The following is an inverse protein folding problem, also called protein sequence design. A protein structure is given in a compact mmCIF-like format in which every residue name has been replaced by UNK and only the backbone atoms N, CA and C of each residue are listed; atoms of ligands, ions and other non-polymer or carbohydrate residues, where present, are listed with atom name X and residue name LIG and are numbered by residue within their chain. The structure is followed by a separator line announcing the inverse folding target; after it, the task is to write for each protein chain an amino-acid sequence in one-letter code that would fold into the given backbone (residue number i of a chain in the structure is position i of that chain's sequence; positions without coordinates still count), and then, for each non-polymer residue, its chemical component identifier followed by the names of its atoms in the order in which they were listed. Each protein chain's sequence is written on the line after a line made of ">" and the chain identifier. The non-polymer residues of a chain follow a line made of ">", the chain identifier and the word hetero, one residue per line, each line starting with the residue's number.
data_IF_733092873238
#
_entry.id   IF_733092873238
#
_cell.length_a   1.000
_cell.length_b   1.000
_cell.length_c   1.000
_cell.angle_alpha   90.00
_cell.angle_beta   90.00
_cell.angle_gamma   90.00
#
_symmetry.space_group_name_H-M   'P 1'
#
loop_
_entity.id
_entity.type
_entity.pdbx_description
1 polymer ?
#
# COMPACT_ATOMS: atom_id res chain seq x y z
N UNK A 1 -21.57 -36.15 -7.33
CA UNK A 1 -21.26 -34.67 -7.53
C UNK A 1 -20.06 -35.29 -7.12
N UNK A 2 -19.09 -34.17 -7.95
CA UNK A 2 -17.77 -33.90 -8.19
C UNK A 2 -17.68 -34.54 -9.45
N UNK A 3 -15.72 -34.71 -9.54
CA UNK A 3 -15.22 -36.15 -10.90
C UNK A 3 -15.48 -37.02 -11.22
N UNK A 4 -16.62 -37.43 -11.98
CA UNK A 4 -17.12 -39.19 -11.93
C UNK A 4 -15.96 -40.23 -12.74
N UNK A 5 -15.37 -39.06 -13.50
CA UNK A 5 -14.16 -39.65 -14.72
C UNK A 5 -13.29 -39.01 -15.67
N UNK A 6 -12.14 -39.19 -14.91
CA UNK A 6 -10.88 -38.38 -15.89
C UNK A 6 -10.48 -37.41 -14.62
N UNK A 7 -9.51 -36.67 -15.22
CA UNK A 7 -8.44 -36.24 -13.70
C UNK A 7 -9.34 -34.51 -14.02
N UNK A 8 -9.06 -34.16 -12.52
CA UNK A 8 -9.50 -32.66 -12.09
C UNK A 8 -8.39 -31.62 -12.21
N UNK A 9 -8.14 -30.49 -12.46
CA UNK A 9 -7.16 -29.43 -12.17
C UNK A 9 -7.45 -28.47 -11.41
N UNK A 10 -6.50 -28.21 -10.21
CA UNK A 10 -6.37 -27.54 -9.17
C UNK A 10 -5.83 -26.57 -9.54
N UNK A 11 -6.42 -25.19 -9.44
CA UNK A 11 -5.59 -23.74 -9.96
C UNK A 11 -5.28 -23.40 -8.74
N UNK A 12 -3.96 -22.18 -8.52
CA UNK A 12 -3.80 -21.11 -7.28
C UNK A 12 -4.83 -19.89 -7.79
N UNK A 13 -5.63 -20.27 -6.66
CA UNK A 13 -6.72 -19.16 -6.47
C UNK A 13 -6.24 -17.51 -5.91
N UNK A 14 -5.01 -17.59 -5.75
CA UNK A 14 -4.43 -16.05 -5.34
C UNK A 14 -3.73 -15.48 -6.19
N UNK A 15 -2.99 -16.51 -7.42
CA UNK A 15 -2.62 -15.89 -8.56
C UNK A 15 -3.63 -16.20 -9.55
N UNK A 16 -4.68 -16.97 -9.85
CA UNK A 16 -5.92 -16.87 -10.71
C UNK A 16 -6.97 -15.93 -10.72
N UNK A 17 -7.58 -15.54 -9.79
CA UNK A 17 -8.25 -14.85 -9.05
C UNK A 17 -7.98 -13.27 -8.60
N UNK A 18 -6.60 -13.32 -8.02
CA UNK A 18 -5.91 -12.19 -7.32
C UNK A 18 -5.24 -11.02 -7.74
N UNK A 19 -3.94 -12.16 -8.68
CA UNK A 19 -2.79 -11.34 -9.38
C UNK A 19 -2.65 -11.60 -10.81
N UNK A 20 -3.76 -12.35 -11.54
CA UNK A 20 -4.08 -12.25 -12.87
C UNK A 20 -4.77 -11.30 -13.74
N UNK A 21 -5.13 -10.64 -14.53
CA UNK A 21 -5.81 -9.33 -15.03
C UNK A 21 -6.87 -10.53 -15.77
N UNK A 22 -7.95 -10.17 -15.49
CA UNK A 22 -9.23 -10.98 -16.81
C UNK A 22 -9.04 -10.29 -18.28
N UNK A 23 -8.59 -9.12 -18.04
CA UNK A 23 -8.95 -8.29 -19.51
C UNK A 23 -7.89 -8.43 -20.48
N UNK A 24 -6.25 -8.94 -20.26
CA UNK A 24 -5.01 -9.45 -20.86
C UNK A 24 -4.58 -11.17 -20.83
N UNK A 25 -5.34 -11.24 -19.08
CA UNK A 25 -4.73 -12.69 -18.79
C UNK A 25 -3.39 -12.79 -18.49
N UNK A 26 -2.43 -11.48 -18.01
CA UNK A 26 -1.21 -11.15 -17.55
C UNK A 26 -0.86 -11.09 -15.87
N UNK A 27 -0.21 -11.37 -15.49
CA UNK A 27 0.08 -11.31 -14.26
C UNK A 27 0.21 -9.63 -13.59
N UNK A 28 -0.12 -9.60 -12.46
CA UNK A 28 -0.22 -7.70 -12.15
C UNK A 28 1.57 -7.26 -12.11
N UNK A 29 2.16 -8.62 -11.70
CA UNK A 29 3.74 -7.99 -11.82
C UNK A 29 4.27 -7.49 -13.46
N UNK A 30 3.89 -8.52 -14.03
CA UNK A 30 4.00 -7.52 -15.40
C UNK A 30 3.76 -7.01 -16.29
N UNK A 31 2.17 -6.25 -16.05
CA UNK A 31 1.66 -5.22 -16.16
C UNK A 31 1.92 -4.37 -15.58
N UNK A 32 2.90 -4.54 -14.16
CA UNK A 32 3.21 -3.26 -13.61
C UNK A 32 4.86 -3.03 -13.83
N UNK A 33 5.59 -4.23 -14.95
CA UNK A 33 7.10 -3.88 -15.12
C UNK A 33 6.45 -2.81 -16.65
N UNK A 34 5.43 -3.12 -17.11
CA UNK A 34 5.27 -3.02 -18.73
C UNK A 34 4.89 -1.50 -18.32
N UNK A 35 4.16 -0.59 -17.22
CA UNK A 35 3.59 0.50 -17.14
C UNK A 35 4.37 1.25 -16.41
N UNK A 36 5.23 0.43 -15.48
CA UNK A 36 6.90 1.62 -15.15
C UNK A 36 7.56 2.01 -16.25
N UNK A 37 7.92 1.09 -17.35
CA UNK A 37 8.34 1.70 -18.53
C UNK A 37 7.75 2.71 -19.28
N UNK A 38 6.82 2.21 -19.67
CA UNK A 38 5.49 3.63 -20.19
C UNK A 38 5.33 4.87 -19.41
N UNK A 39 5.77 5.07 -18.15
CA UNK A 39 5.66 5.75 -17.06
C UNK A 39 7.04 6.17 -16.87
N UNK A 40 7.92 6.16 -17.54
CA UNK A 40 9.38 6.16 -17.21
C UNK A 40 10.22 6.14 -15.70
N UNK A 41 10.03 5.52 -15.07
CA UNK A 41 9.70 4.96 -13.70
C UNK A 41 10.83 3.95 -13.81
N UNK A 42 12.24 4.32 -12.97
CA UNK A 42 13.24 3.04 -13.78
C UNK A 42 13.20 2.07 -12.46
N UNK A 43 14.26 1.35 -12.59
CA UNK A 43 14.40 0.09 -11.94
C UNK A 43 14.91 0.52 -10.78
N UNK A 44 15.76 1.40 -10.64
CA UNK A 44 16.86 2.08 -10.00
C UNK A 44 15.90 2.73 -9.25
N UNK A 45 14.85 3.52 -9.50
CA UNK A 45 13.95 4.89 -8.73
C UNK A 45 12.66 3.69 -7.74
N UNK A 46 12.53 2.21 -8.58
CA UNK A 46 11.84 1.33 -7.56
C UNK A 46 12.93 0.61 -6.37
N UNK A 47 14.00 0.03 -6.92
CA UNK A 47 15.26 -0.08 -5.65
C UNK A 47 15.45 0.72 -4.55
N UNK A 48 15.60 2.04 -4.64
CA UNK A 48 15.61 2.44 -4.59
C UNK A 48 14.18 3.29 -3.12
N UNK A 49 12.90 2.99 -3.57
CA UNK A 49 12.00 3.20 -2.78
C UNK A 49 11.78 2.10 -1.57
N UNK A 50 12.10 0.78 -2.50
CA UNK A 50 12.29 -0.07 -1.55
C UNK A 50 12.92 -0.17 -0.39
N UNK A 51 14.45 0.12 -0.88
CA UNK A 51 15.48 0.23 0.17
C UNK A 51 15.48 0.92 1.37
N UNK A 52 14.39 1.99 0.96
CA UNK A 52 14.01 3.50 1.97
C UNK A 52 12.34 2.11 3.16
N UNK A 53 11.84 2.07 1.90
CA UNK A 53 10.60 1.29 3.11
C UNK A 53 11.15 0.09 4.00
N UNK A 54 12.02 -0.72 3.22
CA UNK A 54 12.60 -1.36 4.40
C UNK A 54 13.15 -0.67 5.68
N UNK A 55 14.27 0.21 5.29
CA UNK A 55 14.87 1.32 6.27
C UNK A 55 14.11 2.11 7.10
N UNK A 56 13.01 2.41 6.56
CA UNK A 56 11.86 2.88 7.51
C UNK A 56 10.97 2.02 8.05
N UNK A 57 10.83 0.84 7.99
CA UNK A 57 9.90 -0.11 8.54
C UNK A 57 10.79 -0.75 10.03
N UNK A 58 12.05 -0.65 9.49
CA UNK A 58 13.15 -1.38 10.61
C UNK A 58 13.11 -0.39 11.98
N UNK A 59 13.53 0.95 11.40
CA UNK A 59 13.57 2.32 12.28
C UNK A 59 12.23 2.30 13.32
N UNK A 60 11.19 2.82 12.27
CA UNK A 60 9.71 2.23 12.76
C UNK A 60 9.19 1.35 14.01
N UNK A 61 9.81 -0.38 14.15
CA UNK A 61 10.08 -1.28 14.73
C UNK A 61 10.73 -1.02 15.86
N UNK A 62 12.26 -0.58 15.79
CA UNK A 62 12.95 -0.25 16.84
C UNK A 62 12.50 0.75 17.93
N UNK A 63 11.97 1.79 17.15
CA UNK A 63 11.45 3.17 17.82
C UNK A 63 10.09 2.61 18.83
N UNK A 64 9.35 1.29 18.28
CA UNK A 64 7.97 1.15 19.12
C UNK A 64 7.09 1.71 18.47
N UNK A 65 7.28 2.22 17.20
CA UNK A 65 5.56 2.86 16.72
C UNK A 65 4.85 1.88 16.58
N UNK A 66 5.24 0.67 16.10
CA UNK A 66 3.99 -0.72 16.01
C UNK A 66 3.24 -1.00 16.84
N UNK A 67 3.90 -0.56 18.08
CA UNK A 67 3.53 -1.69 19.35
C UNK A 67 2.37 -1.27 19.60
N UNK A 68 1.04 0.05 19.34
CA UNK A 68 -0.03 -0.04 19.35
C UNK A 68 -1.17 -0.38 18.50
N UNK A 69 -0.51 -0.70 17.30
CA UNK A 69 -1.48 -1.22 15.97
C UNK A 69 -1.20 -2.59 16.22
N UNK A 70 -0.01 -3.16 16.36
CA UNK A 70 0.26 -4.77 16.46
C UNK A 70 -0.73 -6.02 17.58
N UNK A 71 -1.72 -6.54 17.26
CA UNK A 71 -1.90 -7.46 18.39
C UNK A 71 -1.31 -8.93 18.19
N UNK A 72 -0.32 -9.14 18.66
CA UNK A 72 -0.23 -10.65 18.53
C UNK A 72 -0.92 -11.88 18.56
N UNK A 73 -0.70 -12.93 17.67
CA UNK A 73 -1.73 -14.23 17.51
C UNK A 73 -0.33 -14.77 17.29
N UNK A 74 -0.52 -15.78 18.56
CA UNK A 74 0.01 -16.87 18.83
C UNK A 74 1.55 -16.46 18.96
N UNK A 75 2.84 -16.90 18.66
CA UNK A 75 4.25 -16.50 19.22
C UNK A 75 4.31 -15.44 18.00
N UNK A 76 3.60 -14.89 17.02
CA UNK A 76 3.88 -13.80 16.05
C UNK A 76 3.04 -12.44 16.97
N UNK A 77 4.50 -11.33 16.96
CA UNK A 77 4.06 -10.47 17.52
C UNK A 77 5.20 -8.94 16.78
N UNK A 78 5.48 -9.41 15.84
CA UNK A 78 5.74 -8.30 14.78
C UNK A 78 5.77 -8.86 13.28
N UNK A 79 5.98 -7.80 12.43
CA UNK A 79 6.19 -7.87 11.16
C UNK A 79 7.46 -8.65 10.73
N UNK A 80 7.63 -9.85 10.20
CA UNK A 80 8.32 -10.32 9.73
C UNK A 80 9.38 -10.28 8.58
N UNK A 81 8.36 -9.30 7.89
CA UNK A 81 8.95 -9.40 6.55
C UNK A 81 10.33 -7.89 6.03
N UNK A 82 10.69 -7.73 7.54
CA UNK A 82 11.67 -6.33 7.03
C UNK A 82 13.09 -6.90 7.49
N UNK A 83 13.36 -6.65 5.93
CA UNK A 83 14.81 -7.03 5.76
C UNK A 83 16.31 -5.79 6.25
N UNK A 84 16.05 -6.30 7.08
CA UNK A 84 17.16 -4.95 7.87
C UNK A 84 18.67 -4.56 7.05
N UNK A 85 19.06 -6.02 6.35
CA UNK A 85 20.38 -6.09 5.96
C UNK A 85 19.57 -5.62 4.30
N UNK A 86 18.96 -5.13 4.21
CA UNK A 86 18.41 -4.51 2.47
C UNK A 86 19.45 -4.18 2.04
N UNK A 87 20.24 -3.90 1.12
CA UNK A 87 21.17 -2.72 0.28
C UNK A 87 21.32 -2.73 -1.10
N UNK A 88 21.10 -1.09 -1.98
CA UNK A 88 21.11 -1.40 -3.28
C UNK A 88 21.30 -2.30 -3.89
N UNK A 89 22.93 -2.81 -3.67
CA UNK A 89 23.54 -3.55 -4.77
C UNK A 89 22.89 -5.02 -4.51
N UNK A 90 22.39 -5.39 -3.46
CA UNK A 90 21.68 -7.17 -3.42
C UNK A 90 20.17 -6.25 -4.01
N UNK A 91 19.44 -5.82 -3.98
CA UNK A 91 18.19 -5.33 -5.17
C UNK A 91 18.77 -5.33 -6.40
N UNK A 92 19.94 -4.23 -6.41
CA UNK A 92 20.00 -4.53 -8.37
C UNK A 92 20.48 -5.31 -9.05
N UNK A 93 20.85 -6.53 -7.94
CA UNK A 93 21.40 -8.17 -7.97
C UNK A 93 20.24 -8.95 -8.81
N UNK A 94 18.77 -8.77 -8.08
CA UNK A 94 17.52 -9.30 -8.11
C UNK A 94 17.11 -9.11 -9.85
N UNK A 95 17.07 -10.57 -10.14
CA UNK A 95 15.99 -10.95 -11.66
C UNK A 95 14.87 -10.60 -11.33
N UNK A 96 14.13 -9.38 -12.63
CA UNK A 96 12.74 -9.52 -12.96
C UNK A 96 12.35 -10.28 -12.71
N UNK A 97 10.30 -10.65 -12.49
CA UNK A 97 9.69 -11.51 -11.92
C UNK A 97 8.48 -11.70 -13.16
N UNK A 98 8.48 -12.37 -13.72
CA UNK A 98 7.06 -12.84 -14.77
C UNK A 98 7.31 -11.98 -15.96
N UNK A 99 8.38 -10.98 -16.46
CA UNK A 99 8.71 -10.35 -17.26
C UNK A 99 9.99 -10.01 -17.44
N UNK A 100 10.95 -10.79 -18.22
CA UNK A 100 12.24 -11.21 -18.10
C UNK A 100 13.34 -9.50 -18.49
N UNK A 101 11.99 -9.30 -19.02
CA UNK A 101 12.57 -7.48 -19.93
C UNK A 101 12.31 -6.39 -18.59
N UNK A 102 11.93 -7.11 -17.73
CA UNK A 102 10.71 -6.18 -16.49
C UNK A 102 11.60 -5.36 -16.18
N UNK A 103 11.11 -4.82 -14.84
CA UNK A 103 11.69 -3.67 -13.98
C UNK A 103 11.14 -4.37 -12.49
N UNK A 104 9.65 -4.85 -12.37
CA UNK A 104 9.48 -5.70 -11.00
C UNK A 104 10.10 -6.64 -10.46
N UNK A 105 10.92 -6.52 -9.11
CA UNK A 105 11.68 -7.61 -8.73
C UNK A 105 10.63 -7.95 -7.23
N UNK A 106 11.30 -9.37 -6.91
CA UNK A 106 11.26 -10.06 -5.61
C UNK A 106 11.73 -8.69 -4.25
N UNK A 107 12.74 -8.03 -4.46
CA UNK A 107 13.06 -6.85 -3.84
C UNK A 107 11.93 -5.52 -3.89
N UNK A 108 11.59 -5.40 -4.93
CA UNK A 108 10.81 -4.19 -4.80
C UNK A 108 9.21 -3.89 -5.49
N UNK A 109 8.89 -5.22 -5.08
CA UNK A 109 7.10 -5.91 -4.81
C UNK A 109 7.14 -6.35 -3.49
N UNK A 110 5.94 -6.28 -2.93
CA UNK A 110 5.77 -7.04 -1.53
C UNK A 110 5.77 -9.13 -1.85
N UNK A 111 5.86 -9.76 -0.65
CA UNK A 111 5.87 -10.68 -0.85
C UNK A 111 4.70 -11.71 -0.54
N UNK A 112 4.09 -12.63 -0.74
CA UNK A 112 3.05 -13.50 -0.18
C UNK A 112 3.24 -13.09 0.80
N UNK A 113 1.96 -12.49 1.45
CA UNK A 113 2.18 -12.60 3.15
C UNK A 113 0.16 -12.53 3.48
N UNK A 114 0.37 -13.48 4.85
CA UNK A 114 -0.85 -12.98 5.84
C UNK A 114 -0.77 -12.05 6.54
N UNK A 115 -2.32 -11.99 6.57
CA UNK A 115 -2.34 -10.40 7.90
C UNK A 115 -3.87 -10.27 7.95
N UNK A 116 -4.06 -9.49 8.76
CA UNK A 116 -5.72 -9.21 9.00
C UNK A 116 -5.46 -7.72 9.39
N UNK A 117 -6.80 -6.73 9.31
CA UNK A 117 -6.75 -5.27 9.85
C UNK A 117 -7.98 -5.43 10.60
N UNK A 118 -8.18 -4.49 11.54
CA UNK A 118 -9.95 -4.09 11.76
C UNK A 118 -9.50 -2.18 11.99
N UNK A 119 -10.46 -1.59 11.59
CA UNK A 119 -10.67 -0.05 12.44
C UNK A 119 -12.25 -0.60 12.84
N UNK A 120 -12.28 0.46 13.42
CA UNK A 120 -13.40 0.73 14.08
C UNK A 120 -14.22 2.26 13.45
N UNK A 121 -15.12 2.20 12.61
CA UNK A 121 -15.90 3.44 12.48
C UNK A 121 -17.28 3.92 13.23
N UNK A 122 -17.63 5.18 13.40
CA UNK A 122 -18.26 5.59 13.94
C UNK A 122 -18.87 6.65 13.78
N UNK A 123 -20.11 7.25 14.45
CA UNK A 123 -20.49 8.37 14.16
C UNK A 123 -20.06 9.34 15.32
N UNK A 124 -19.83 10.52 15.50
CA UNK A 124 -19.35 11.92 16.43
C UNK A 124 -19.80 11.71 17.69
N UNK A 125 -21.42 11.73 17.28
CA UNK A 125 -22.71 11.60 18.23
C UNK A 125 -22.36 9.83 19.29
N UNK A 126 -22.03 9.09 18.30
CA UNK A 126 -21.83 7.56 18.69
C UNK A 126 -20.54 7.99 19.87
N UNK A 127 -19.47 8.35 19.39
CA UNK A 127 -18.38 8.52 20.17
C UNK A 127 -18.61 9.32 21.64
N UNK A 128 -18.62 10.61 21.06
CA UNK A 128 -18.97 11.42 22.25
C UNK A 128 -20.16 10.55 23.74
N UNK A 129 -21.09 10.09 23.06
CA UNK A 129 -21.98 9.20 24.14
C UNK A 129 -21.17 8.30 24.62
N UNK A 130 -20.35 7.56 24.24
CA UNK A 130 -19.61 6.57 24.58
C UNK A 130 -18.12 6.92 25.26
N UNK A 131 -17.86 7.76 25.13
CA UNK A 131 -17.03 8.55 25.60
C UNK A 131 -15.82 8.14 25.24
N UNK A 132 -15.84 7.62 23.92
CA UNK A 132 -14.52 7.67 23.09
C UNK A 132 -13.83 8.39 22.43
N UNK A 133 -12.62 8.18 22.44
CA UNK A 133 -11.42 9.19 21.76
C UNK A 133 -10.96 8.77 20.34
N UNK A 134 -11.99 9.26 19.41
CA UNK A 134 -11.27 8.57 17.58
C UNK A 134 -9.92 9.30 17.34
N UNK A 135 -9.61 8.16 16.94
CA UNK A 135 -7.79 8.33 16.35
C UNK A 135 -7.72 9.70 15.47
N UNK A 136 -9.10 9.63 14.67
CA UNK A 136 -9.22 10.83 13.45
C UNK A 136 -10.38 10.64 12.90
N UNK A 137 -10.96 11.37 12.20
CA UNK A 137 -11.99 12.14 11.89
C UNK A 137 -11.80 11.28 10.04
N UNK A 138 -12.71 10.75 9.49
CA UNK A 138 -12.90 10.80 8.23
C UNK A 138 -13.81 11.86 7.50
N UNK A 139 -12.86 12.46 6.77
CA UNK A 139 -13.71 14.15 6.20
C UNK A 139 -13.88 13.92 4.74
N UNK A 140 -13.16 12.95 3.95
CA UNK A 140 -13.84 13.01 2.70
C UNK A 140 -12.83 11.50 1.82
N UNK A 141 -13.27 11.06 0.66
CA UNK A 141 -13.10 9.97 0.06
C UNK A 141 -13.41 10.05 -1.16
N UNK A 142 -12.49 9.80 -1.87
CA UNK A 142 -12.04 9.79 -3.42
C UNK A 142 -11.55 8.01 -4.03
N UNK A 143 -12.50 8.21 -5.50
CA UNK A 143 -12.39 7.03 -5.70
C UNK A 143 -12.53 6.78 -7.54
N UNK A 144 -11.80 6.20 -7.83
CA UNK A 144 -11.76 6.35 -9.58
C UNK A 144 -11.38 5.06 -10.15
N UNK A 145 -11.83 4.87 -11.23
CA UNK A 145 -11.12 3.93 -12.18
C UNK A 145 -10.49 4.59 -13.39
N UNK A 146 -9.26 3.80 -13.53
CA UNK A 146 -8.29 4.04 -15.03
C UNK A 146 -8.15 2.83 -15.96
N UNK A 147 -7.92 3.16 -17.18
CA UNK A 147 -7.71 1.68 -17.86
C UNK A 147 -6.81 0.98 -17.00
N UNK A 148 -7.33 -0.32 -16.74
CA UNK A 148 -7.28 -1.49 -16.13
C UNK A 148 -5.54 -2.29 -15.61
N UNK A 149 -4.75 -1.43 -16.46
CA UNK A 149 -3.26 -2.02 -16.20
C UNK A 149 -2.94 -0.89 -15.35
N UNK A 150 -3.11 0.38 -15.28
CA UNK A 150 -2.63 1.82 -14.71
C UNK A 150 -2.81 1.76 -13.25
N UNK A 151 -2.37 0.59 -12.77
CA UNK A 151 -2.23 0.73 -10.79
C UNK A 151 -1.58 1.97 -10.35
N UNK A 152 -0.56 1.81 -11.17
CA UNK A 152 0.54 3.09 -10.91
C UNK A 152 -0.23 4.69 -10.97
N UNK A 153 -1.38 4.63 -11.50
CA UNK A 153 -1.98 6.15 -11.47
C UNK A 153 -3.35 6.27 -10.08
N UNK A 154 -3.68 5.15 -10.21
CA UNK A 154 -5.02 5.36 -9.53
C UNK A 154 -5.09 5.78 -8.13
N UNK A 155 -3.89 5.23 -7.11
CA UNK A 155 -3.84 6.20 -5.86
C UNK A 155 -3.92 7.52 -5.58
N UNK A 156 -2.68 8.18 -6.70
CA UNK A 156 -2.68 9.55 -7.05
C UNK A 156 -3.98 10.47 -7.43
N UNK A 157 -5.04 9.58 -8.45
CA UNK A 157 -6.09 10.06 -8.67
C UNK A 157 -6.81 10.39 -7.88
N UNK A 158 -7.33 9.08 -7.12
CA UNK A 158 -8.32 8.86 -6.22
C UNK A 158 -7.74 10.04 -4.92
N UNK A 159 -6.34 10.38 -4.72
CA UNK A 159 -5.89 11.41 -3.36
C UNK A 159 -6.52 12.57 -3.78
N UNK A 160 -6.12 13.40 -4.99
CA UNK A 160 -6.69 14.24 -5.85
C UNK A 160 -8.37 14.57 -5.67
N UNK A 161 -8.70 13.48 -6.30
CA UNK A 161 -10.40 13.49 -5.88
C UNK A 161 -10.79 13.60 -4.35
N UNK A 162 -10.13 13.01 -3.40
CA UNK A 162 -10.74 12.62 -2.00
C UNK A 162 -9.99 14.34 -1.42
N UNK A 163 -8.95 14.92 -1.66
CA UNK A 163 -8.22 16.33 -1.35
C UNK A 163 -8.97 17.30 -1.60
N UNK A 164 -9.45 17.51 -2.87
CA UNK A 164 -10.23 18.66 -3.43
C UNK A 164 -11.95 18.14 -3.09
N UNK A 165 -12.86 17.43 -2.54
CA UNK A 165 -13.82 16.89 -1.79
C UNK A 165 -13.55 17.48 -0.49
N UNK A 166 -12.48 17.43 0.39
CA UNK A 166 -12.27 17.72 1.48
C UNK A 166 -11.96 19.50 1.64
N UNK A 167 -11.65 20.40 0.66
CA UNK A 167 -11.12 21.79 -0.21
C UNK A 167 -9.61 21.70 0.50
N UNK A 168 -8.92 20.87 0.40
CA UNK A 168 -7.54 20.75 0.68
C UNK A 168 -6.65 20.58 -0.36
N UNK A 169 -5.50 21.01 -0.61
CA UNK A 169 -4.15 20.34 -1.57
C UNK A 169 -3.03 19.67 -0.81
N UNK A 170 -2.25 19.11 -1.52
CA UNK A 170 -1.14 18.11 -0.63
C UNK A 170 -0.48 19.29 -0.23
N UNK A 171 -0.44 20.33 -0.10
CA UNK A 171 0.21 21.17 0.66
C UNK A 171 -0.37 20.83 1.83
N UNK A 172 -1.46 21.21 2.36
CA UNK A 172 -1.86 20.95 4.10
C UNK A 172 -2.00 19.21 4.46
N UNK A 173 -1.06 18.72 3.86
CA UNK A 173 -1.05 17.26 4.40
C UNK A 173 0.21 17.38 5.26
N UNK A 174 0.00 16.32 6.48
CA UNK A 174 1.17 16.45 6.99
C UNK A 174 1.98 14.66 6.52
N UNK A 175 0.91 14.22 6.55
CA UNK A 175 1.59 12.55 6.25
C UNK A 175 0.23 11.89 4.82
N UNK A 176 1.68 10.87 4.25
CA UNK A 176 1.37 10.43 3.38
C UNK A 176 1.19 8.87 3.51
N UNK A 177 0.04 7.82 3.20
CA UNK A 177 0.05 6.59 3.31
C UNK A 177 -0.24 6.01 1.98
N UNK A 178 0.93 5.62 1.00
CA UNK A 178 0.58 5.24 -0.41
C UNK A 178 0.70 3.74 -0.11
N UNK A 179 -0.46 2.67 -0.13
CA UNK A 179 -0.23 1.14 -0.28
C UNK A 179 0.71 0.78 -1.26
N UNK A 180 2.11 0.27 -1.09
CA UNK A 180 3.06 -0.23 -2.11
C UNK A 180 2.72 -1.62 -2.84
N UNK A 181 1.68 -1.67 -3.08
CA UNK A 181 1.47 -2.75 -3.87
C UNK A 181 2.44 -3.22 -4.82
N UNK A 182 3.43 -2.35 -5.39
CA UNK A 182 4.59 -2.27 -6.07
C UNK A 182 5.31 -0.92 -5.73
N UNK A 183 6.93 -0.91 -5.85
CA UNK A 183 7.21 0.23 -5.28
C UNK A 183 7.08 1.49 -6.53
N UNK A 184 6.52 1.22 -7.52
CA UNK A 184 6.54 1.76 -8.96
C UNK A 184 5.05 2.62 -8.85
N UNK A 185 4.19 2.20 -8.15
CA UNK A 185 2.76 2.31 -7.30
C UNK A 185 2.73 3.42 -6.36
N UNK A 186 3.75 3.41 -5.58
CA UNK A 186 4.03 4.56 -4.82
C UNK A 186 4.89 5.72 -5.02
N UNK A 187 5.49 4.94 -5.99
CA UNK A 187 7.14 5.99 -6.58
C UNK A 187 5.87 6.90 -7.26
N UNK A 188 5.17 6.63 -8.22
CA UNK A 188 4.30 7.36 -9.35
C UNK A 188 3.49 8.28 -8.72
N UNK A 189 2.60 7.81 -7.40
CA UNK A 189 0.99 8.14 -6.79
C UNK A 189 2.10 9.60 -6.19
N UNK A 190 3.35 9.21 -5.81
CA UNK A 190 4.10 10.55 -4.96
C UNK A 190 4.25 11.64 -5.85
N UNK A 191 5.21 10.98 -6.87
CA UNK A 191 5.30 12.13 -7.73
C UNK A 191 4.27 12.92 -8.50
N UNK A 192 2.85 12.14 -8.80
CA UNK A 192 1.66 12.84 -9.30
C UNK A 192 1.03 13.47 -8.38
N UNK A 193 1.20 13.44 -7.67
CA UNK A 193 0.60 14.12 -6.03
C UNK A 193 1.15 15.18 -5.96
N UNK A 194 2.23 15.34 -6.55
CA UNK A 194 3.64 16.73 -6.12
C UNK A 194 4.11 16.48 -4.25
N UNK A 195 3.53 15.29 -3.98
CA UNK A 195 4.24 15.46 -2.21
C UNK A 195 5.62 14.93 -1.87
N UNK A 196 5.99 15.60 -1.25
CA UNK A 196 7.07 15.54 -0.32
C UNK A 196 7.44 14.40 -0.24
N UNK A 197 8.35 13.09 -0.55
CA UNK A 197 8.97 11.83 -0.42
C UNK A 197 8.98 11.78 1.15
N UNK A 198 9.42 12.48 1.59
CA UNK A 198 10.14 13.06 3.31
C UNK A 198 9.03 12.29 4.03
N UNK A 199 7.15 12.90 3.62
CA UNK A 199 5.95 12.70 3.93
C UNK A 199 5.10 11.33 4.15
N UNK A 200 5.71 10.94 3.09
CA UNK A 200 4.86 9.43 2.38
C UNK A 200 5.61 8.22 3.23
N UNK A 201 5.06 7.39 3.74
CA UNK A 201 5.23 6.03 4.30
C UNK A 201 6.85 6.28 5.34
N UNK A 202 5.91 7.15 6.21
CA UNK A 202 7.43 7.56 7.32
C UNK A 202 8.00 6.24 7.77
N UNK A 203 7.04 5.42 8.07
CA UNK A 203 7.16 4.16 9.09
C UNK A 203 7.63 2.91 8.28
N UNK A 204 7.54 3.03 6.81
CA UNK A 204 8.15 2.06 5.86
C UNK A 204 6.36 1.68 5.16
N UNK A 205 5.94 0.66 3.99
CA UNK A 205 4.93 0.56 3.55
C UNK A 205 4.96 -0.46 3.18
N UNK A 206 3.98 -2.04 2.11
CA UNK A 206 3.92 -2.86 2.23
C UNK A 206 5.03 -3.80 1.36
N UNK A 207 6.22 -3.02 0.58
CA UNK A 207 7.41 -3.63 0.09
C UNK A 207 7.65 -4.35 1.65
N UNK A 208 8.10 -3.58 2.47
CA UNK A 208 8.61 -4.03 3.78
C UNK A 208 8.06 -5.11 5.03
N UNK A 209 6.56 -4.43 5.20
CA UNK A 209 5.30 -5.00 6.02
C UNK A 209 4.69 -6.03 5.44
N UNK A 210 4.30 -6.08 4.19
CA UNK A 210 3.86 -6.81 3.15
C UNK A 210 2.68 -6.45 2.91
N UNK A 211 1.61 -6.83 1.91
CA UNK A 211 0.35 -6.50 1.25
C UNK A 211 -0.73 -8.00 1.08
N UNK A 212 -0.82 -8.46 2.70
CA UNK A 212 -2.58 -9.17 2.65
C UNK A 212 -3.06 -8.48 2.28
N UNK A 213 -3.70 -8.53 0.69
CA UNK A 213 -4.94 -7.63 -0.16
C UNK A 213 -6.13 -7.31 1.16
N UNK A 214 -6.92 -8.28 1.71
CA UNK A 214 -7.88 -7.43 2.35
C UNK A 214 -7.51 -7.15 3.37
N UNK A 215 -6.48 -7.04 4.30
CA UNK A 215 -5.40 -5.89 5.31
C UNK A 215 -5.16 -4.94 5.19
N UNK A 216 -4.90 -4.50 3.96
CA UNK A 216 -3.81 -3.46 3.55
C UNK A 216 -4.64 -2.19 3.86
N UNK A 217 -5.88 -1.99 3.34
CA UNK A 217 -6.72 -0.74 3.16
C UNK A 217 -6.81 -0.10 4.81
N UNK A 218 -7.13 -1.22 5.99
CA UNK A 218 -7.52 -0.87 6.85
C UNK A 218 -6.16 -0.34 7.78
N UNK A 219 -5.04 -1.17 7.34
CA UNK A 219 -3.96 -1.10 7.94
C UNK A 219 -2.94 0.45 7.77
N UNK A 220 -3.25 0.57 6.16
CA UNK A 220 -2.94 2.26 5.83
C UNK A 220 -3.62 3.41 6.66
N UNK A 221 -4.47 3.15 6.59
CA UNK A 221 -5.57 3.89 7.59
C UNK A 221 -5.21 3.96 8.65
N UNK A 222 -4.96 2.71 9.91
CA UNK A 222 -5.00 3.16 10.95
C UNK A 222 -3.55 3.41 11.14
N UNK A 223 -2.49 2.95 10.78
CA UNK A 223 -0.92 3.63 10.88
C UNK A 223 -1.09 5.23 10.61
N UNK A 224 -1.82 5.75 9.48
CA UNK A 224 -1.88 7.19 9.27
C UNK A 224 -2.36 7.91 10.18
N UNK A 225 -3.90 7.15 10.74
CA UNK A 225 -4.03 8.32 11.99
C UNK A 225 -3.54 7.80 13.56
N UNK A 226 -2.82 7.24 13.83
CA UNK A 226 -1.72 7.13 14.37
C UNK A 226 -0.25 7.48 14.72
N UNK A 227 0.13 7.90 12.99
CA UNK A 227 0.90 8.74 13.17
C UNK A 227 0.79 10.17 12.87
N UNK A 228 -0.52 10.53 12.45
CA UNK A 228 -1.05 11.78 12.49
C UNK A 228 -1.14 12.42 14.26
N UNK A 229 -1.69 11.83 14.93
CA UNK A 229 -1.83 11.67 16.58
C UNK A 229 -0.09 11.94 17.25
N UNK A 230 0.23 10.88 16.83
CA UNK A 230 2.03 11.04 17.71
C UNK A 230 2.61 12.64 17.12
N UNK A 231 2.18 13.02 16.09
CA UNK A 231 2.79 14.20 15.63
C UNK A 231 1.95 15.33 16.34
N UNK A 232 0.83 15.51 16.95
CA UNK A 232 0.07 16.51 17.76
C UNK A 232 -1.56 16.77 16.43
N UNK A 233 -1.30 15.81 15.83
CA UNK A 233 -2.52 15.95 14.46
C UNK A 233 -1.91 16.64 13.02
N UNK A 234 -3.22 17.00 12.68
CA UNK A 234 -3.39 17.47 11.07
C UNK A 234 -4.25 16.69 9.85
N UNK A 235 -3.57 17.33 9.14
CA UNK A 235 -4.14 16.48 7.91
C UNK A 235 -3.49 15.29 7.16
N UNK A 236 -4.38 14.10 6.91
CA UNK A 236 -3.33 12.73 6.35
C UNK A 236 -4.29 12.09 5.03
N UNK A 237 -3.50 11.84 3.70
CA UNK A 237 -3.80 11.18 3.08
C UNK A 237 -3.40 9.75 3.02
N UNK A 238 -4.70 8.72 3.07
CA UNK A 238 -4.03 7.28 2.67
C UNK A 238 -4.99 6.85 1.10
N UNK A 239 -3.71 6.43 0.12
CA UNK A 239 -4.36 5.89 -0.92
C UNK A 239 -3.87 4.48 -1.14
N UNK A 240 -4.51 3.55 -1.67
CA UNK A 240 -4.79 2.31 -2.46
C UNK A 240 -5.16 2.14 -3.86
N UNK A 241 -3.99 1.28 -4.76
CA UNK A 241 -4.65 0.69 -5.81
C UNK A 241 -5.87 -0.24 -5.41
N UNK A 242 -6.63 -0.61 -6.70
CA UNK A 242 -6.91 -1.88 -6.57
C UNK A 242 -7.24 -2.70 -7.40
N UNK A 243 -6.90 -3.75 -7.77
CA UNK A 243 -6.66 -4.70 -9.18
C UNK A 243 -7.67 -4.02 -10.59
N UNK A 244 -7.17 -4.39 -11.30
CA UNK A 244 -7.98 -3.67 -12.71
C UNK A 244 -8.20 -2.35 -13.27
N UNK A 245 -7.31 -1.66 -12.56
CA UNK A 245 -6.92 -0.18 -12.28
C UNK A 245 -8.31 0.89 -12.04
N UNK A 246 -8.53 0.61 -10.53
CA UNK A 246 -9.22 1.09 -9.69
C UNK A 246 -8.42 2.29 -8.78
N UNK A 247 -8.52 2.74 -7.64
CA UNK A 247 -8.27 3.33 -6.87
C UNK A 247 -9.32 4.15 -5.54
N UNK A 248 -8.76 4.16 -4.49
CA UNK A 248 -9.66 4.43 -3.64
C UNK A 248 -8.04 5.05 -2.37
N UNK A 249 -8.98 6.45 -2.23
CA UNK A 249 -8.25 7.15 -0.69
C UNK A 249 -9.42 7.66 0.01
N UNK A 250 -8.70 7.88 1.08
CA UNK A 250 -9.36 8.85 2.51
C UNK A 250 -8.44 9.89 2.91
N UNK A 251 -9.21 10.76 2.85
CA UNK A 251 -8.43 12.05 3.99
C UNK A 251 -8.91 12.11 5.37
N UNK A 252 -8.15 12.01 6.03
CA UNK A 252 -8.22 12.45 7.09
C UNK A 252 -7.63 13.33 8.47
N UNK A 253 -8.43 13.99 9.71
CA UNK A 253 -8.07 15.10 10.30
C UNK A 253 -7.93 14.51 11.70
N UNK A 254 -6.47 14.20 12.09
CA UNK A 254 -6.72 14.43 13.55
C UNK A 254 -6.09 15.64 14.30
#
# INVERSE_FOLDING_TARGET
>A
FGYRLGNGEVVDHMVFDGLTSTFDGLHMVAQASQVSRELGISREEQDEWAYRSHQRAAAAQDEGRFADEIVPVGDVAADEGIRRDTTLEKLAALQPVFDPEGTTTAGNAPGVNDGASCVIVCSEEFAARRGLEPLARIIAQGYVADDFAYLARTPARAGEQALDKAGKTIGDVKRVEINEAFSSVAKNSTRMLGADEAIVNVNGGAVALGHPIGCSGARILGTLARELRRRGGGWGLAAICIGVGQGLAVVLEA
#
